data_IF_509249063839
#
_entry.id   IF_509249063839
#
_cell.length_a   1.000
_cell.length_b   1.000
_cell.length_c   1.000
_cell.angle_alpha   90.00
_cell.angle_beta   90.00
_cell.angle_gamma   90.00
#
_symmetry.space_group_name_H-M   'P 1'
#
loop_
_entity.id
_entity.type
_entity.pdbx_description
1 polymer ?
#
# COMPACT_ATOMS: atom_id res chain seq x y z
N UNK A 1 -1.63 2.39 2.96
CA UNK A 1 -1.70 3.46 2.85
C UNK A 1 -2.22 4.71 4.21
N UNK A 2 -1.79 5.47 4.56
CA UNK A 2 -2.93 6.66 5.52
C UNK A 2 -2.96 8.06 5.63
N UNK A 3 -4.14 8.35 5.85
CA UNK A 3 -4.73 9.77 4.68
C UNK A 3 -5.28 10.14 6.39
N UNK A 4 -5.42 11.90 6.16
CA UNK A 4 -7.12 12.30 6.26
C UNK A 4 -8.20 11.81 6.07
N UNK A 5 -9.14 11.58 6.67
CA UNK A 5 -10.48 10.78 5.95
C UNK A 5 -10.74 11.99 5.17
N UNK A 6 -11.06 13.14 6.11
CA UNK A 6 -11.62 14.08 4.70
C UNK A 6 -10.78 14.47 3.29
N UNK A 7 -9.54 14.37 3.31
CA UNK A 7 -8.70 14.58 2.49
C UNK A 7 -9.23 13.42 1.79
N UNK A 8 -8.70 12.27 1.93
CA UNK A 8 -9.11 11.06 0.90
C UNK A 8 -10.15 11.00 0.35
N UNK A 9 -11.39 10.95 1.39
CA UNK A 9 -12.35 10.74 0.34
C UNK A 9 -12.86 12.10 -0.65
N UNK A 10 -12.54 13.31 -0.75
CA UNK A 10 -12.23 13.99 -1.76
C UNK A 10 -11.96 13.49 -2.51
N UNK A 11 -10.26 13.55 -2.48
CA UNK A 11 -9.30 13.21 -3.27
C UNK A 11 -10.17 11.35 -4.24
N UNK A 12 -10.43 10.57 -3.42
CA UNK A 12 -11.11 9.65 -4.13
C UNK A 12 -12.63 9.97 -5.39
N UNK A 13 -12.71 10.64 -4.73
CA UNK A 13 -14.39 11.13 -5.41
C UNK A 13 -13.62 12.02 -6.97
N UNK A 14 -12.44 12.37 -6.92
CA UNK A 14 -12.21 13.49 -8.01
C UNK A 14 -11.22 12.61 -9.16
N UNK A 15 -10.49 11.94 -8.51
CA UNK A 15 -9.75 10.73 -9.31
C UNK A 15 -10.47 10.13 -10.35
N UNK A 16 -9.64 9.84 -11.58
CA UNK A 16 -9.81 8.98 -12.35
C UNK A 16 -8.60 7.94 -12.83
N UNK A 17 -9.21 6.90 -12.64
CA UNK A 17 -7.67 5.88 -13.11
C UNK A 17 -6.53 5.77 -12.21
N UNK A 18 -6.71 5.85 -11.43
CA UNK A 18 -5.62 5.87 -10.06
C UNK A 18 -5.87 4.13 -9.78
N UNK A 19 -4.21 3.74 -9.24
CA UNK A 19 -4.36 2.56 -8.40
C UNK A 19 -4.09 2.71 -6.91
N UNK A 20 -4.15 3.15 -5.97
CA UNK A 20 -3.83 3.32 -4.97
C UNK A 20 -4.48 4.84 -4.35
N UNK A 21 -4.47 5.18 -3.05
CA UNK A 21 -4.64 5.71 -2.30
C UNK A 21 -3.85 7.46 -2.61
N UNK A 22 -2.63 6.91 -2.53
CA UNK A 22 -1.28 8.06 -2.70
C UNK A 22 -1.53 8.37 -4.27
N UNK A 23 -1.76 8.18 -5.58
CA UNK A 23 -1.87 8.57 -6.39
C UNK A 23 -3.06 9.75 -6.39
N UNK A 24 -4.54 9.03 -6.22
CA UNK A 24 -5.59 9.71 -5.36
C UNK A 24 -4.89 11.28 -4.77
N UNK A 25 -4.29 11.32 -4.02
CA UNK A 25 -3.98 12.36 -3.38
C UNK A 25 -2.72 13.23 -3.68
N UNK A 26 -1.97 12.66 -4.97
CA UNK A 26 -1.00 13.43 -6.10
C UNK A 26 -2.01 13.93 -6.79
N UNK A 27 -2.42 13.35 -7.50
CA UNK A 27 -3.79 13.67 -8.56
C UNK A 27 -4.54 15.10 -8.13
N UNK A 28 -4.77 15.14 -6.74
CA UNK A 28 -5.27 16.16 -5.62
C UNK A 28 -4.35 17.69 -5.09
N UNK A 29 -3.37 17.29 -5.92
CA UNK A 29 -2.10 18.43 -6.01
C UNK A 29 -1.07 18.59 -4.76
N UNK A 30 -1.10 17.25 -3.75
CA UNK A 30 -1.00 17.00 -2.63
C UNK A 30 0.31 16.32 -2.71
N UNK A 31 1.24 16.01 -1.66
CA UNK A 31 2.67 15.28 -1.66
C UNK A 31 2.64 14.24 -0.60
N UNK A 32 1.80 12.90 -1.09
CA UNK A 32 2.07 11.83 0.56
C UNK A 32 3.44 11.67 0.50
N UNK A 33 3.80 11.55 1.97
CA UNK A 33 5.50 11.64 2.54
C UNK A 33 5.32 9.86 2.24
N UNK A 34 6.73 9.69 1.69
CA UNK A 34 7.81 8.23 1.99
C UNK A 34 7.89 8.16 2.94
N UNK A 35 7.32 7.07 3.58
CA UNK A 35 8.27 6.07 4.82
C UNK A 35 8.59 4.61 4.33
N UNK A 36 9.82 4.39 4.86
CA UNK A 36 10.76 3.11 4.35
C UNK A 36 10.02 1.71 4.65
N UNK A 37 9.27 0.97 3.82
CA UNK A 37 8.67 -0.26 4.46
C UNK A 37 9.56 -1.35 4.62
N UNK A 38 8.95 -2.36 5.49
CA UNK A 38 9.82 -3.55 5.17
C UNK A 38 9.71 -4.66 4.00
N UNK A 39 10.53 -5.23 3.76
CA UNK A 39 10.30 -6.07 2.82
C UNK A 39 9.82 -7.01 2.32
N UNK A 40 9.10 -7.23 3.73
CA UNK A 40 8.17 -8.84 3.88
C UNK A 40 6.93 -8.50 3.99
N UNK A 41 6.57 -7.22 3.75
CA UNK A 41 5.35 -6.21 3.43
C UNK A 41 4.29 -6.65 2.17
N UNK A 42 5.01 -8.01 1.79
CA UNK A 42 4.61 -8.29 0.19
C UNK A 42 3.17 -8.78 -0.43
N UNK A 43 2.87 -8.12 -1.29
CA UNK A 43 1.38 -8.58 -1.22
C UNK A 43 1.28 -9.62 -2.68
N UNK A 44 0.85 -10.45 -1.74
CA UNK A 44 0.78 -11.97 -2.77
C UNK A 44 -0.55 -11.41 -3.67
N UNK A 45 -0.35 -12.07 -5.04
CA UNK A 45 -0.87 -11.62 -6.02
C UNK A 45 -0.83 -12.59 -7.08
N UNK A 46 -0.24 -13.76 -7.28
CA UNK A 46 -0.05 -14.53 -7.91
C UNK A 46 -0.21 -16.03 -6.69
N UNK A 47 -0.58 -18.01 -7.13
CA UNK A 47 -0.03 -18.43 -6.72
C UNK A 47 1.34 -18.70 -6.25
N UNK A 48 1.83 -18.48 -7.34
CA UNK A 48 3.49 -18.47 -7.28
C UNK A 48 4.23 -17.83 -6.37
N UNK A 49 3.66 -16.58 -5.49
CA UNK A 49 3.78 -15.63 -4.53
C UNK A 49 3.94 -16.56 -3.06
N UNK A 50 2.83 -17.77 -3.06
CA UNK A 50 2.76 -18.39 -1.29
C UNK A 50 3.58 -19.40 -1.01
N UNK A 51 4.82 -19.69 -1.79
CA UNK A 51 6.08 -20.53 -0.99
C UNK A 51 6.49 -18.96 -0.35
N UNK A 52 6.59 -18.07 -1.11
CA UNK A 52 7.66 -16.57 -0.84
C UNK A 52 7.27 -16.35 0.84
N UNK A 53 5.62 -15.90 1.00
CA UNK A 53 4.90 -15.98 2.25
C UNK A 53 5.06 -16.97 3.39
N UNK A 54 4.88 -17.90 3.25
CA UNK A 54 5.64 -18.67 3.57
C UNK A 54 6.40 -18.97 5.10
N UNK A 55 7.59 -18.63 3.54
CA UNK A 55 8.76 -18.21 4.38
C UNK A 55 9.14 -17.63 5.44
N UNK A 56 8.41 -16.00 4.70
CA UNK A 56 8.41 -14.96 5.52
C UNK A 56 7.66 -15.04 7.18
N UNK A 57 6.47 -15.99 6.86
CA UNK A 57 5.65 -16.19 8.62
C UNK A 57 6.45 -17.27 9.11
N UNK A 58 7.06 -18.22 8.73
CA UNK A 58 8.13 -19.34 9.46
C UNK A 58 9.34 -18.36 10.26
N UNK A 59 9.95 -17.70 9.69
CA UNK A 59 11.05 -16.62 9.87
C UNK A 59 10.70 -15.79 10.79
N UNK A 60 9.44 -15.35 10.54
CA UNK A 60 9.12 -14.35 12.40
C UNK A 60 8.58 -15.20 13.17
N UNK A 61 7.95 -16.49 13.05
CA UNK A 61 7.63 -17.17 14.69
C UNK A 61 8.60 -17.79 15.26
N UNK A 62 10.05 -17.80 14.46
CA UNK A 62 10.94 -18.32 15.12
C UNK A 62 11.68 -17.18 15.81
N UNK A 63 11.35 -15.89 15.66
CA UNK A 63 11.41 -14.92 16.92
C UNK A 63 10.85 -14.36 17.54
#
# INVERSE_FOLDING_TARGET
QMFRYAVLTRALAEARGVTDEAGAIEAAGLAPKLVKGDATNLKVTYPADLPLAELIMMARRGK
#
